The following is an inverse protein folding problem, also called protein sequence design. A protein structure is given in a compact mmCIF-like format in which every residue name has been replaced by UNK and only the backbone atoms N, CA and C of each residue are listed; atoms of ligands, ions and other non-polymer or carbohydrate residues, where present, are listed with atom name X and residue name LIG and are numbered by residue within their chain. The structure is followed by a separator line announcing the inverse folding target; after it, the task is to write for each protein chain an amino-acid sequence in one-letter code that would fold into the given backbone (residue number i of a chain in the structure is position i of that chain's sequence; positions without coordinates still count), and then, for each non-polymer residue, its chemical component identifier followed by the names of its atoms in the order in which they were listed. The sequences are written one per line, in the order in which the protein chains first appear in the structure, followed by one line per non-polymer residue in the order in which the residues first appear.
data_IF_756899374017
#
_entry.id   IF_756899374017
#
_cell.length_a   1.000
_cell.length_b   1.000
_cell.length_c   1.000
_cell.angle_alpha   90.00
_cell.angle_beta   90.00
_cell.angle_gamma   90.00
#
_symmetry.space_group_name_H-M   'P 1'
#
loop_
_entity.id
_entity.type
_entity.pdbx_description
1 polymer ?
#
# COMPACT_ATOMS: atom_id res chain seq x y z
N UNK A 1 -2.03 10.96 -0.61
CA UNK A 1 -2.37 9.57 -1.23
C UNK A 1 -0.57 9.73 -1.55
N UNK A 2 0.44 8.58 -1.12
CA UNK A 2 1.28 8.37 -1.46
C UNK A 2 2.23 7.66 -3.01
N UNK A 3 1.05 7.09 -3.78
CA UNK A 3 1.11 6.05 -5.22
C UNK A 3 1.94 6.37 -5.74
N UNK A 4 2.12 8.05 -6.16
CA UNK A 4 2.97 8.54 -7.17
C UNK A 4 4.50 8.53 -6.52
N UNK A 5 4.81 8.50 -5.74
CA UNK A 5 6.18 8.17 -5.22
C UNK A 5 6.61 6.53 -5.12
N UNK A 6 5.48 5.90 -4.67
CA UNK A 6 5.63 4.53 -4.82
C UNK A 6 5.90 4.07 -6.50
N UNK A 7 5.02 4.57 -7.13
CA UNK A 7 5.32 4.48 -8.57
C UNK A 7 6.27 4.35 -9.36
N UNK A 8 7.13 5.95 -9.22
CA UNK A 8 8.79 5.62 -9.25
C UNK A 8 9.53 4.89 -8.55
N UNK A 9 9.44 4.67 -7.43
CA UNK A 9 10.49 3.56 -6.65
C UNK A 9 10.66 2.25 -7.23
N UNK A 10 9.05 1.36 -7.93
CA UNK A 10 8.82 0.33 -8.72
C UNK A 10 9.46 0.64 -9.85
N UNK A 11 9.70 1.87 -11.06
CA UNK A 11 10.46 1.97 -11.91
C UNK A 11 11.68 2.21 -11.50
N UNK A 12 12.09 2.58 -10.84
CA UNK A 12 13.67 2.99 -10.51
C UNK A 12 14.09 1.68 -9.94
N UNK A 13 13.02 0.70 -9.34
CA UNK A 13 14.39 -0.30 -8.60
C UNK A 13 13.30 -1.77 -8.51
N UNK A 14 12.85 -2.29 -10.15
CA UNK A 14 12.18 -3.19 -10.24
C UNK A 14 13.12 -4.33 -11.22
N UNK A 15 14.77 -3.78 -11.28
CA UNK A 15 15.73 -4.68 -11.56
C UNK A 15 16.20 -5.09 -10.43
N UNK A 16 15.79 -4.91 -9.20
CA UNK A 16 16.61 -5.56 -7.94
C UNK A 16 15.50 -5.95 -6.94
N UNK A 17 14.37 -5.13 -7.07
CA UNK A 17 13.52 -5.50 -6.18
C UNK A 17 11.99 -5.94 -6.73
N UNK A 18 11.34 -6.82 -6.04
CA UNK A 18 9.86 -7.09 -6.12
C UNK A 18 8.84 -6.23 -5.78
N UNK A 19 7.82 -5.67 -6.59
CA UNK A 19 7.37 -4.82 -5.57
C UNK A 19 5.35 -5.44 -5.70
N UNK A 20 4.87 -5.21 -4.50
CA UNK A 20 3.70 -5.74 -3.77
C UNK A 20 3.26 -4.77 -3.38
N UNK A 21 1.21 -4.22 -3.84
CA UNK A 21 0.96 -3.59 -3.38
C UNK A 21 -0.62 -4.37 -2.85
N UNK A 22 -1.05 -4.50 -1.61
CA UNK A 22 -1.75 -5.29 -0.89
C UNK A 22 -2.71 -4.23 -0.43
N UNK A 23 -4.41 -3.95 -1.07
CA UNK A 23 -5.29 -3.48 -0.53
C UNK A 23 -5.68 -4.21 0.69
N UNK A 24 -6.09 -3.32 1.48
CA UNK A 24 -6.41 -3.74 3.08
C UNK A 24 -8.18 -3.12 3.15
N UNK A 25 -8.31 -3.34 4.52
CA UNK A 25 -9.61 -3.02 4.98
C UNK A 25 -9.88 -1.32 4.63
N UNK A 26 -10.65 -0.46 4.17
CA UNK A 26 -10.56 0.98 4.74
C UNK A 26 -10.78 1.52 5.92
N UNK A 27 -9.59 2.80 5.91
CA UNK A 27 -9.80 3.19 6.85
C UNK A 27 -10.48 4.38 7.26
N UNK A 28 -10.85 4.48 6.06
CA UNK A 28 -12.48 4.95 6.31
C UNK A 28 -13.68 4.47 5.68
N UNK A 29 -14.51 3.93 5.97
CA UNK A 29 -15.60 3.35 5.34
C UNK A 29 -16.62 4.17 5.17
N UNK A 30 -17.26 4.34 4.08
CA UNK A 30 -18.40 5.74 3.94
C UNK A 30 -19.99 4.97 4.88
N UNK A 31 -19.79 3.81 5.21
CA UNK A 31 -20.82 3.43 5.85
C UNK A 31 -20.24 3.43 7.39
N UNK A 32 -19.49 4.04 7.84
CA UNK A 32 -18.89 4.15 8.79
C UNK A 32 -18.83 5.34 9.93
N UNK A 33 -17.99 5.73 10.89
CA UNK A 33 -17.99 7.19 11.82
C UNK A 33 -17.76 7.90 10.21
N UNK A 34 -18.09 8.88 9.66
CA UNK A 34 -17.68 9.46 8.59
C UNK A 34 -16.51 11.04 9.22
N UNK A 35 -15.67 10.95 8.80
CA UNK A 35 -14.51 11.51 8.65
C UNK A 35 -14.37 12.63 8.18
N UNK A 36 -14.17 13.64 7.63
CA UNK A 36 -14.31 15.05 7.29
C UNK A 36 -13.85 14.99 5.44
N UNK A 37 -14.09 15.29 4.94
CA UNK A 37 -13.52 15.21 3.39
C UNK A 37 -12.22 15.02 3.26
N UNK A 38 -11.87 13.97 3.11
CA UNK A 38 -10.06 14.20 2.69
C UNK A 38 -10.04 14.41 1.42
N UNK A 39 -9.51 15.82 1.09
CA UNK A 39 -9.16 16.15 0.16
C UNK A 39 -9.94 15.85 -1.69
N UNK A 40 -9.18 16.42 -2.66
CA UNK A 40 -9.93 16.74 -3.76
C UNK A 40 -10.07 14.78 -4.49
N UNK A 41 -9.74 13.62 -3.45
CA UNK A 41 -9.99 12.07 -4.21
C UNK A 41 -10.76 11.27 -3.38
N UNK A 42 -11.44 11.70 -2.72
CA UNK A 42 -12.78 10.69 -1.75
C UNK A 42 -12.83 9.56 -2.77
N UNK A 43 -12.55 8.41 -2.24
CA UNK A 43 -12.49 7.27 -2.74
C UNK A 43 -14.13 6.90 -1.93
N UNK A 44 -15.09 6.75 -2.07
CA UNK A 44 -16.65 6.79 -1.45
C UNK A 44 -16.30 5.21 -1.81
N UNK A 45 -16.04 4.58 -0.33
CA UNK A 45 -16.03 2.89 -0.71
C UNK A 45 -16.45 2.89 0.48
N UNK A 46 -17.58 1.43 0.76
CA UNK A 46 -18.31 0.97 2.37
C UNK A 46 -17.41 -0.30 2.65
N UNK A 47 -17.54 -0.46 3.91
CA UNK A 47 -16.85 -1.16 4.24
C UNK A 47 -17.20 -2.62 3.43
N UNK A 48 -15.93 -3.62 2.59
CA UNK A 48 -15.97 -5.12 2.15
C UNK A 48 -16.15 -5.64 3.38
N UNK A 49 -17.79 -6.49 2.85
CA UNK A 49 -18.95 -7.77 3.37
C UNK A 49 -17.95 -8.88 2.56
N UNK A 50 -17.42 -8.94 1.51
CA UNK A 50 -16.81 -9.97 0.76
C UNK A 50 -16.05 -9.61 -0.02
N UNK A 51 -14.87 -10.70 -0.45
CA UNK A 51 -13.71 -10.41 -0.86
C UNK A 51 -13.69 -9.60 -2.35
N UNK A 52 -14.79 -9.45 -3.20
CA UNK A 52 -15.23 -9.46 -4.62
C UNK A 52 -15.24 -7.74 -4.39
N UNK A 53 -15.79 -7.41 -3.21
CA UNK A 53 -15.88 -5.92 -3.37
C UNK A 53 -14.53 -5.13 -2.94
N UNK A 54 -14.32 -6.04 -1.84
CA UNK A 54 -12.66 -5.42 -1.78
C UNK A 54 -11.80 -5.66 -2.70
N UNK A 55 -11.82 -6.80 -3.18
CA UNK A 55 -11.04 -6.59 -5.05
C UNK A 55 -11.51 -5.35 -5.84
N UNK A 56 -12.90 -4.99 -6.15
CA UNK A 56 -13.61 -3.82 -6.55
C UNK A 56 -13.10 -3.06 -6.59
N UNK A 57 -12.74 -2.73 -4.59
CA UNK A 57 -11.78 -0.92 -4.60
C UNK A 57 -10.77 -1.42 -4.93
N UNK A 58 -9.54 -2.34 -4.99
CA UNK A 58 -8.95 -2.47 -5.50
C UNK A 58 -8.76 -1.87 -6.57
N UNK A 59 -9.55 -3.10 -7.51
CA UNK A 59 -9.45 -2.40 -9.14
C UNK A 59 -9.61 -0.98 -9.37
N UNK A 60 -10.71 0.21 -8.96
CA UNK A 60 -11.02 1.37 -8.68
C UNK A 60 -9.73 2.22 -8.29
N UNK A 61 -8.73 1.50 -7.43
CA UNK A 61 -7.87 2.75 -6.98
C UNK A 61 -6.87 2.59 -7.63
N UNK A 62 -6.10 1.45 -8.83
CA UNK A 62 -5.45 1.32 -10.16
C UNK A 62 -5.94 2.02 -11.28
N UNK A 63 -7.20 2.11 -11.56
CA UNK A 63 -7.46 2.77 -11.97
C UNK A 63 -7.84 4.20 -12.12
N UNK A 64 -7.44 5.10 -10.94
CA UNK A 64 -7.23 6.08 -11.38
C UNK A 64 -5.72 6.38 -10.86
N UNK A 65 -4.71 5.72 -10.38
CA UNK A 65 -3.63 5.61 -9.62
C UNK A 65 -2.32 4.54 -10.52
N UNK A 66 -2.79 3.91 -11.89
CA UNK A 66 -1.92 3.03 -12.61
C UNK A 66 -0.83 2.45 -12.19
N UNK A 67 -0.64 1.43 -11.80
CA UNK A 67 0.78 0.40 -11.20
C UNK A 67 1.10 0.59 -12.70
N UNK A 68 2.58 0.60 -12.12
CA UNK A 68 3.59 0.10 -13.14
C UNK A 68 3.27 -1.61 -13.18
N UNK A 69 3.89 -2.25 -14.41
CA UNK A 69 3.49 -3.48 -14.98
C UNK A 69 4.53 -4.29 -13.86
N UNK A 70 5.31 -3.88 -13.43
CA UNK A 70 6.41 -4.83 -12.53
C UNK A 70 5.73 -4.47 -10.88
N UNK A 71 4.63 -3.94 -10.55
CA UNK A 71 3.88 -4.21 -9.11
C UNK A 71 2.99 -5.39 -9.45
N UNK A 72 2.65 -5.71 -8.51
CA UNK A 72 1.15 -6.66 -8.35
C UNK A 72 0.39 -5.48 -7.62
N UNK A 73 -0.90 -5.78 -7.87
CA UNK A 73 -1.83 -5.43 -6.99
C UNK A 73 -2.69 -6.91 -6.11
N UNK A 74 -2.40 -6.66 -5.42
CA UNK A 74 -3.69 -8.04 -4.66
C UNK A 74 -4.10 -7.49 -2.97
N UNK A 75 -5.36 -8.41 -3.38
CA UNK A 75 -6.03 -8.00 -1.77
C UNK A 75 -6.08 -8.76 -0.33
N UNK A 76 -6.03 -8.52 0.80
CA UNK A 76 -5.64 -8.72 1.74
C UNK A 76 -6.97 -9.83 1.94
N UNK A 77 -7.22 -11.25 2.78
CA UNK A 77 -8.09 -11.84 2.85
C UNK A 77 -8.65 -10.99 3.77
N UNK A 78 -10.34 -11.46 3.63
CA UNK A 78 -11.75 -11.08 4.96
C UNK A 78 -10.99 -10.72 6.01
N UNK A 79 -10.42 -11.79 6.66
CA UNK A 79 -10.34 -11.82 7.80
C UNK A 79 -8.77 -10.97 8.09
N UNK A 80 -8.53 -10.35 7.37
CA UNK A 80 -7.58 -8.97 7.66
C UNK A 80 -5.51 -9.40 8.10
N UNK A 81 -5.26 -10.87 7.49
CA UNK A 81 -4.21 -11.54 7.96
C UNK A 81 -3.44 -10.88 8.13
N UNK A 82 -3.04 -10.31 6.95
CA UNK A 82 -1.69 -9.30 6.77
C UNK A 82 -1.90 -7.74 7.21
N UNK A 83 -2.92 -7.35 7.04
CA UNK A 83 -3.01 -6.10 8.05
C UNK A 83 -2.80 -6.72 9.45
N UNK A 84 -2.89 -7.26 10.09
CA UNK A 84 -2.82 -7.78 11.42
C UNK A 84 -0.98 -8.43 11.68
N UNK A 85 -1.06 -9.26 10.19
CA UNK A 85 0.76 -9.81 10.85
C UNK A 85 1.42 -8.54 10.63
N UNK A 86 1.19 -7.46 9.85
CA UNK A 86 2.51 -6.43 9.61
C UNK A 86 1.64 -5.37 10.49
N UNK A 87 0.38 -5.16 11.38
CA UNK A 87 0.46 -4.24 12.36
C UNK A 87 -0.56 -2.92 11.52
N UNK A 88 -0.58 -3.03 10.48
CA UNK A 88 -1.42 -2.06 9.63
C UNK A 88 -2.20 -0.95 10.42
N UNK A 89 -2.27 0.41 10.57
CA UNK A 89 -3.25 1.29 11.13
C UNK A 89 -3.32 2.07 9.72
N UNK A 90 -4.33 1.91 8.83
CA UNK A 90 -4.20 3.12 7.60
C UNK A 90 -3.64 2.05 6.57
N UNK A 91 -2.14 2.97 6.73
CA UNK A 91 -1.03 2.64 5.91
C UNK A 91 0.44 1.85 5.94
N UNK A 92 0.70 1.53 5.53
CA UNK A 92 2.35 0.95 6.13
C UNK A 92 3.00 0.46 4.97
N UNK A 93 4.23 0.42 5.41
CA UNK A 93 4.97 -0.32 4.05
C UNK A 93 6.22 -1.20 4.86
N UNK A 94 6.39 -1.93 4.18
CA UNK A 94 7.63 -3.29 4.61
C UNK A 94 8.52 -3.89 3.50
N UNK A 95 9.74 -3.84 4.02
CA UNK A 95 11.16 -4.75 3.41
C UNK A 95 10.78 -6.07 3.72
N UNK A 96 10.70 -7.53 3.14
CA UNK A 96 10.82 -8.31 3.38
C UNK A 96 12.09 -8.91 2.52
N UNK A 97 13.26 -9.00 2.91
CA UNK A 97 14.78 -9.78 2.28
C UNK A 97 14.87 -11.10 3.15
N UNK A 98 14.77 -12.04 2.27
CA UNK A 98 15.90 -13.48 3.10
C UNK A 98 14.92 -14.27 4.01
N UNK A 99 13.10 -13.91 4.02
CA UNK A 99 12.26 -14.18 5.31
C UNK A 99 12.32 -13.86 5.90
N UNK A 100 12.88 -12.20 6.32
CA UNK A 100 12.82 -11.48 7.29
C UNK A 100 12.29 -10.25 7.10
N UNK A 101 11.90 -9.16 7.84
CA UNK A 101 11.78 -8.23 7.79
C UNK A 101 13.06 -7.12 7.81
N UNK A 102 13.61 -6.44 7.34
CA UNK A 102 14.35 -6.03 6.88
C UNK A 102 14.20 -4.40 7.37
N UNK A 103 13.49 -4.11 6.98
CA UNK A 103 12.45 -2.75 7.52
C UNK A 103 10.73 -2.78 7.32
N UNK A 104 9.91 -1.77 8.69
CA UNK A 104 8.93 -1.82 8.98
C UNK A 104 8.71 0.02 9.05
N UNK A 105 8.15 0.11 8.19
CA UNK A 105 7.55 1.39 8.34
C UNK A 105 6.86 1.86 9.41
N UNK A 106 6.77 3.07 10.47
CA UNK A 106 5.97 3.71 11.41
C UNK A 106 4.49 3.22 10.95
N UNK A 107 3.87 3.11 11.86
CA UNK A 107 2.07 3.06 11.68
C UNK A 107 1.41 4.50 11.26
N UNK A 108 0.67 4.38 9.83
CA UNK A 108 0.25 5.41 9.52
C UNK A 108 -0.94 6.17 9.95
N UNK A 109 -1.27 7.01 9.61
CA UNK A 109 -0.48 8.08 8.23
C UNK A 109 0.38 8.75 8.77
N UNK A 110 1.18 9.21 9.67
CA UNK A 110 1.64 9.94 10.43
C UNK A 110 3.40 9.26 10.11
N UNK A 111 3.40 8.18 10.28
CA UNK A 111 4.91 7.94 10.08
C UNK A 111 5.27 6.91 8.59
N UNK A 112 3.90 7.30 7.78
CA UNK A 112 4.04 6.62 6.06
C UNK A 112 5.36 7.56 5.19
N UNK A 113 6.62 6.59 5.13
CA UNK A 113 7.73 7.10 4.48
C UNK A 113 8.13 6.58 4.01
N UNK A 114 8.54 6.84 2.25
CA UNK A 114 9.04 6.07 1.45
C UNK A 114 10.22 6.66 0.98
N UNK A 115 11.13 7.81 1.62
CA UNK A 115 11.89 8.17 1.60
C UNK A 115 13.33 7.22 2.33
N UNK A 116 12.43 6.56 3.07
CA UNK A 116 13.33 5.51 4.07
C UNK A 116 13.80 4.20 3.47
N UNK A 117 12.25 3.37 2.65
CA UNK A 117 12.63 2.69 1.79
C UNK A 117 13.11 2.95 0.40
N UNK A 118 13.24 3.98 -0.18
CA UNK A 118 14.21 4.63 -0.82
C UNK A 118 15.99 4.77 -0.61
N UNK A 119 16.21 5.06 0.63
CA UNK A 119 17.08 5.18 1.23
C UNK A 119 17.52 3.78 1.28
N UNK A 120 16.87 3.12 1.78
CA UNK A 120 17.26 1.34 2.23
C UNK A 120 17.50 0.93 0.52
N UNK A 121 16.65 0.73 -0.42
CA UNK A 121 17.14 0.11 -1.81
C UNK A 121 18.41 1.14 -2.35
N UNK A 122 18.81 2.34 -1.66
CA UNK A 122 20.12 2.90 -2.80
C UNK A 122 21.08 2.53 -2.06
N UNK A 123 21.21 2.07 -1.05
CA UNK A 123 22.12 1.52 0.13
C UNK A 123 22.33 0.11 -0.39
N UNK A 124 21.53 -0.34 -0.38
CA UNK A 124 21.73 -1.66 -0.51
C UNK A 124 22.11 -2.78 -1.89
N UNK A 125 21.38 -2.10 -2.89
CA UNK A 125 22.17 -2.27 -4.35
C UNK A 125 22.36 -0.72 -5.25
N UNK A 126 22.64 0.16 -4.63
CA UNK A 126 23.25 1.47 -5.41
C UNK A 126 22.34 2.40 -6.19
N UNK A 127 22.22 2.97 -6.55
CA UNK A 127 21.45 3.47 -7.89
C UNK A 127 21.97 3.45 -8.95
N UNK A 128 21.00 2.74 -9.60
CA UNK A 128 21.28 2.51 -11.66
C UNK A 128 21.31 3.99 -12.38
#
# INVERSE_FOLDING_TARGET
IHLPVFRQLVEEFSDVADFLLVYIDEAHPSDGWVAPPMGSYSFNVRKHQNLEERLGAARKLIEHFSLPPQCQLVADCMDNNANVAYGVSNERVCIVQHKKIAYLGGKGPFFYNLKDVRQWLEESYGKQ
#
